data_IF_576066553544
#
_entry.id   IF_576066553544
#
_cell.length_a   1.000
_cell.length_b   1.000
_cell.length_c   1.000
_cell.angle_alpha   90.00
_cell.angle_beta   90.00
_cell.angle_gamma   90.00
#
_symmetry.space_group_name_H-M   'P 1'
#
loop_
_entity.id
_entity.type
_entity.pdbx_description
1 polymer ?
#
# COMPACT_ATOMS: atom_id res chain seq x y z
N UNK A 1 -9.11 -6.64 24.67
CA UNK A 1 -8.68 -6.35 23.70
C UNK A 1 -8.39 -5.19 22.95
N UNK A 2 -7.53 -3.90 22.99
CA UNK A 2 -7.59 -3.21 22.39
C UNK A 2 -7.29 -2.85 20.48
N UNK A 3 -8.24 -2.63 19.63
CA UNK A 3 -7.61 -2.73 18.32
C UNK A 3 -6.75 -1.99 18.32
N UNK A 4 -4.96 -2.77 17.72
CA UNK A 4 -3.73 -1.78 17.98
C UNK A 4 -3.65 -1.65 16.53
N UNK A 5 -4.88 -1.60 15.15
CA UNK A 5 -4.80 -1.05 14.34
C UNK A 5 -5.21 0.24 14.02
N UNK A 6 -4.84 1.16 13.40
CA UNK A 6 -5.11 2.62 13.44
C UNK A 6 -6.55 3.02 12.62
N UNK A 7 -6.27 1.44 11.49
CA UNK A 7 -7.37 1.16 10.52
C UNK A 7 -8.30 0.61 10.91
N UNK A 8 -9.70 0.43 10.77
CA UNK A 8 -10.70 -0.82 10.69
C UNK A 8 -10.25 -2.03 10.02
N UNK A 9 -11.03 -3.12 10.32
CA UNK A 9 -10.52 -4.40 9.36
C UNK A 9 -10.91 -4.26 7.98
N UNK A 10 -11.90 -3.47 7.66
CA UNK A 10 -12.09 -3.38 6.51
C UNK A 10 -11.69 -2.47 5.53
N UNK A 11 -10.62 -1.46 6.43
CA UNK A 11 -9.14 -0.81 5.84
C UNK A 11 -8.23 -1.64 5.82
N UNK A 12 -7.94 -2.29 6.32
CA UNK A 12 -6.59 -3.62 6.21
C UNK A 12 -6.82 -4.16 5.05
N UNK A 13 -7.94 -4.80 5.02
CA UNK A 13 -8.08 -5.59 3.87
C UNK A 13 -7.90 -5.23 2.72
N UNK A 14 -8.57 -3.42 2.41
CA UNK A 14 -8.40 -3.12 0.94
C UNK A 14 -6.90 -2.63 0.76
N UNK A 15 -5.96 -2.11 2.17
CA UNK A 15 -4.74 -2.04 1.69
C UNK A 15 -3.62 -3.32 1.61
N UNK A 16 -4.38 -4.23 2.50
CA UNK A 16 -3.81 -5.76 1.76
C UNK A 16 -3.97 -5.85 0.00
N UNK A 17 -5.11 -5.65 -0.35
CA UNK A 17 -5.33 -5.80 -1.65
C UNK A 17 -4.44 -4.99 -2.52
N UNK A 18 -4.59 -3.91 -2.21
CA UNK A 18 -3.96 -3.08 -2.99
C UNK A 18 -2.08 -3.01 -3.21
N UNK A 19 -2.06 -3.62 -1.54
CA UNK A 19 0.06 -4.03 -1.81
C UNK A 19 -0.06 -4.97 -2.86
N UNK A 20 -0.82 -6.40 -2.85
CA UNK A 20 -0.40 -7.08 -3.40
C UNK A 20 -0.69 -7.19 -4.91
N UNK A 21 -2.02 -6.14 -5.45
CA UNK A 21 -2.10 -5.67 -6.49
C UNK A 21 -0.48 -5.09 -7.24
N UNK A 22 -0.21 -4.08 -6.51
CA UNK A 22 1.16 -3.05 -6.55
C UNK A 22 2.08 -4.04 -7.28
N UNK A 23 2.29 -5.40 -5.88
CA UNK A 23 3.60 -6.70 -5.89
C UNK A 23 3.63 -6.95 -7.70
N UNK A 24 2.29 -7.55 -7.60
CA UNK A 24 2.25 -8.07 -8.70
C UNK A 24 2.37 -7.18 -10.40
N UNK A 25 2.22 -5.83 -10.30
CA UNK A 25 2.21 -4.85 -11.45
C UNK A 25 4.17 -4.98 -11.36
N UNK A 26 4.74 -4.76 -10.36
CA UNK A 26 6.44 -4.36 -9.91
C UNK A 26 7.11 -5.94 -10.50
N UNK A 27 6.62 -6.94 -10.36
CA UNK A 27 7.22 -8.26 -10.62
C UNK A 27 6.49 -8.73 -11.77
N UNK A 28 6.41 -8.89 -12.83
CA UNK A 28 5.84 -8.95 -13.82
C UNK A 28 6.35 -10.27 -14.34
N UNK A 29 5.80 -11.65 -14.47
CA UNK A 29 6.44 -12.97 -15.21
C UNK A 29 6.49 -12.43 -16.25
N UNK A 30 8.01 -12.62 -16.11
CA UNK A 30 9.20 -12.12 -17.76
C UNK A 30 8.42 -12.82 -18.79
N UNK A 31 7.53 -13.83 -19.24
CA UNK A 31 7.08 -14.19 -20.35
C UNK A 31 5.81 -13.25 -20.47
N UNK A 32 5.25 -12.39 -19.97
CA UNK A 32 3.76 -11.95 -20.15
C UNK A 32 4.10 -10.49 -19.80
N UNK A 33 4.13 -9.67 -21.60
CA UNK A 33 4.51 -8.06 -21.91
C UNK A 33 2.41 -7.58 -20.93
N UNK A 34 2.83 -6.99 -19.89
CA UNK A 34 1.47 -6.55 -19.64
C UNK A 34 1.64 -4.79 -19.75
N UNK A 35 0.59 -4.46 -20.43
CA UNK A 35 0.79 -3.11 -20.69
C UNK A 35 0.12 -2.58 -18.82
N UNK A 36 0.01 -3.25 -17.98
CA UNK A 36 -0.98 -2.42 -16.67
C UNK A 36 0.67 -2.07 -15.84
N UNK A 37 -0.07 -0.32 -15.59
CA UNK A 37 0.78 0.35 -14.95
C UNK A 37 -0.35 0.67 -13.68
N UNK A 38 0.85 1.58 -12.35
CA UNK A 38 0.06 1.83 -11.56
C UNK A 38 1.07 3.34 -11.04
N UNK A 39 0.56 4.12 -11.13
CA UNK A 39 1.03 5.26 -10.99
C UNK A 39 0.50 6.07 -9.71
N UNK A 40 1.10 6.77 -8.89
CA UNK A 40 1.28 7.69 -7.68
C UNK A 40 1.25 9.10 -8.40
N UNK A 41 -0.34 9.64 -8.37
CA UNK A 41 -0.61 11.00 -8.22
C UNK A 41 -1.19 12.06 -6.86
N UNK A 42 -0.99 13.11 -7.14
CA UNK A 42 -1.29 14.71 -5.84
C UNK A 42 -2.91 14.64 -6.49
N UNK A 43 -3.89 14.97 -5.84
CA UNK A 43 -4.92 14.99 -6.35
C UNK A 43 -5.72 15.97 -5.71
N UNK A 44 -5.87 16.90 -6.14
CA UNK A 44 -6.72 18.18 -5.10
C UNK A 44 -8.65 17.91 -5.07
N UNK A 45 -8.56 17.05 -3.59
CA UNK A 45 -10.24 17.27 -3.22
C UNK A 45 -11.24 18.06 -2.87
N UNK A 46 -12.28 18.13 -3.15
CA UNK A 46 -13.11 19.23 -2.60
C UNK A 46 -12.98 19.30 -1.27
N UNK A 47 -13.12 17.76 -0.34
CA UNK A 47 -13.48 17.48 1.24
C UNK A 47 -12.39 17.94 1.89
N UNK A 48 -10.92 16.78 1.43
CA UNK A 48 -10.08 16.61 1.91
C UNK A 48 -8.43 17.54 0.93
N UNK A 49 -8.74 18.38 0.81
CA UNK A 49 -7.41 18.98 -0.26
C UNK A 49 -6.50 18.25 -0.90
N UNK A 50 -5.47 18.56 -1.22
CA UNK A 50 -4.56 17.83 -1.72
C UNK A 50 -4.24 15.92 -0.78
N UNK A 51 -4.35 15.01 -1.20
CA UNK A 51 -3.92 13.45 -1.19
C UNK A 51 -3.42 13.06 -1.82
N UNK A 52 -2.83 11.74 -1.99
CA UNK A 52 -2.08 10.52 -2.56
C UNK A 52 -3.48 10.19 -3.29
N UNK A 53 -3.26 9.67 -4.83
CA UNK A 53 -4.39 8.99 -5.55
C UNK A 53 -3.67 8.00 -5.75
N UNK A 54 -3.97 6.83 -6.34
CA UNK A 54 -3.42 5.84 -7.02
C UNK A 54 -3.98 5.53 -8.11
N UNK A 55 -3.55 5.23 -9.57
CA UNK A 55 -3.71 5.34 -11.07
C UNK A 55 -3.68 3.99 -11.37
N UNK A 56 -4.32 3.39 -11.89
CA UNK A 56 -4.16 1.82 -12.76
C UNK A 56 -4.02 2.18 -14.47
N UNK A 57 -3.52 1.71 -15.13
CA UNK A 57 -3.51 1.77 -16.40
C UNK A 57 -3.41 0.70 -16.98
N UNK A 58 -4.32 -0.08 -18.06
CA UNK A 58 -5.35 0.62 -18.96
C UNK A 58 -6.81 0.46 -18.02
N UNK A 59 -7.07 -0.20 -17.69
CA UNK A 59 -8.12 -0.42 -16.94
C UNK A 59 -8.64 -0.37 -15.30
N UNK A 60 -8.54 1.16 -15.01
CA UNK A 60 -8.65 2.03 -13.78
C UNK A 60 -9.76 1.55 -13.36
N UNK A 61 -11.05 1.57 -13.52
CA UNK A 61 -12.53 1.28 -12.41
C UNK A 61 -12.66 -0.16 -12.66
N UNK A 62 -11.67 -1.35 -13.82
CA UNK A 62 -12.27 -2.40 -13.59
C UNK A 62 -11.01 -2.79 -12.38
N UNK A 63 -9.93 -2.85 -12.31
CA UNK A 63 -8.65 -2.96 -11.39
C UNK A 63 -9.54 -2.66 -9.58
N UNK A 64 -10.06 -1.36 -9.40
CA UNK A 64 -10.84 -1.12 -8.57
C UNK A 64 -11.41 -2.11 -8.33
N UNK A 65 -12.50 -2.31 -8.56
CA UNK A 65 -13.39 -2.91 -8.19
C UNK A 65 -13.25 -4.43 -8.01
N UNK A 66 -12.29 -5.09 -8.56
CA UNK A 66 -11.58 -5.73 -8.23
C UNK A 66 -10.59 -6.11 -7.11
N UNK A 67 -10.54 -4.96 -6.55
CA UNK A 67 -9.74 -4.69 -5.00
C UNK A 67 -10.86 -4.60 -4.20
N UNK A 68 -11.92 -4.22 -4.47
CA UNK A 68 -13.19 -3.80 -3.11
C UNK A 68 -13.28 -5.11 -3.21
N UNK A 69 -13.65 -5.95 -4.34
CA UNK A 69 -14.16 -7.27 -4.06
C UNK A 69 -13.25 -8.20 -3.36
N UNK A 70 -11.64 -8.14 -3.56
CA UNK A 70 -11.13 -9.06 -2.83
C UNK A 70 -11.00 -8.29 -1.29
N UNK A 71 -11.35 -7.26 -0.76
CA UNK A 71 -11.25 -6.41 0.22
C UNK A 71 -12.06 -7.46 0.67
N UNK A 72 -13.40 -8.15 0.36
CA UNK A 72 -14.42 -8.36 0.88
C UNK A 72 -15.31 -7.12 1.55
N UNK A 73 -15.27 -6.17 0.49
CA UNK A 73 -16.51 -5.18 1.07
C UNK A 73 -17.59 -4.65 0.72
N UNK A 74 -17.70 -5.68 -0.51
CA UNK A 74 -19.18 -5.70 -1.01
C UNK A 74 -20.00 -7.17 0.06
N UNK A 75 -21.14 -6.49 0.21
CA UNK A 75 -22.21 -7.05 0.99
C UNK A 75 -22.78 -7.98 -0.38
N UNK A 76 -22.23 -9.21 0.10
CA UNK A 76 -23.41 -10.12 -1.00
C UNK A 76 -24.41 -10.62 -0.73
N UNK A 77 -25.10 -10.56 0.45
CA UNK A 77 -26.88 -10.92 0.89
C UNK A 77 -27.54 -9.22 0.57
N UNK A 78 -26.89 -7.93 0.33
CA UNK A 78 -27.34 -6.74 0.01
C UNK A 78 -27.78 -6.83 -1.76
N UNK A 79 -26.71 -7.46 -1.77
CA UNK A 79 -25.93 -7.48 -3.59
C UNK A 79 -27.27 -8.02 -4.33
N UNK A 80 -27.53 -9.38 -3.59
CA UNK A 80 -28.72 -10.29 -4.33
C UNK A 80 -30.15 -9.55 -4.49
N UNK A 81 -30.63 -8.36 -3.25
CA UNK A 81 -31.16 -7.66 -3.14
C UNK A 81 -31.75 -6.92 -4.30
N UNK A 82 -30.30 -6.54 -4.05
CA UNK A 82 -30.13 -5.02 -5.15
C UNK A 82 -30.33 -5.14 -6.63
N UNK A 83 -29.56 -6.33 -6.92
CA UNK A 83 -29.86 -7.29 -8.31
C UNK A 83 -31.14 -7.64 -8.66
N UNK A 84 -31.69 -8.13 -7.46
CA UNK A 84 -33.39 -8.27 -7.86
C UNK A 84 -34.22 -7.03 -8.63
N UNK A 85 -33.64 -5.70 -7.49
CA UNK A 85 -34.35 -4.57 -8.22
C UNK A 85 -33.46 -3.65 -9.01
N UNK A 86 -31.96 -4.31 -8.97
CA UNK A 86 -31.25 -3.28 -10.56
C UNK A 86 -31.52 -4.00 -11.96
N UNK A 87 -32.96 -4.70 -12.14
CA UNK A 87 -33.14 -4.77 -13.72
C UNK A 87 -33.52 -3.67 -14.28
N UNK A 88 -33.73 -2.24 -13.45
CA UNK A 88 -33.75 -1.06 -14.10
C UNK A 88 -32.74 -0.34 -14.17
N UNK A 89 -31.31 -0.42 -13.55
CA UNK A 89 -29.72 0.28 -13.95
C UNK A 89 -28.97 -0.01 -14.96
N UNK A 90 -28.51 0.55 -16.15
CA UNK A 90 -27.62 0.86 -16.57
C UNK A 90 -26.03 -0.34 -16.15
N UNK A 91 -25.79 -0.97 -17.05
CA UNK A 91 -24.51 -1.87 -16.86
C UNK A 91 -23.51 -0.78 -16.34
N UNK A 92 -23.46 0.15 -16.87
CA UNK A 92 -22.16 1.26 -16.71
C UNK A 92 -22.17 1.62 -14.74
N UNK A 93 -23.51 2.01 -14.70
CA UNK A 93 -23.75 2.17 -13.27
C UNK A 93 -23.45 1.41 -12.00
N UNK A 94 -23.31 0.14 -12.28
CA UNK A 94 -23.16 -1.06 -11.88
C UNK A 94 -21.54 -0.67 -11.74
N UNK A 95 -20.69 -0.86 -12.88
CA UNK A 95 -19.35 -0.91 -13.21
C UNK A 95 -18.90 0.16 -12.12
N UNK A 96 -19.45 1.81 -11.98
CA UNK A 96 -18.63 2.59 -11.54
C UNK A 96 -19.19 2.62 -9.94
N UNK A 97 -19.58 1.94 -9.21
CA UNK A 97 -20.03 1.94 -7.72
C UNK A 97 -19.07 1.34 -7.23
N UNK A 98 -18.97 0.50 -7.50
CA UNK A 98 -17.51 -0.47 -6.97
C UNK A 98 -16.36 0.25 -7.15
N UNK A 99 -15.71 1.47 -7.76
CA UNK A 99 -14.97 2.28 -8.13
C UNK A 99 -15.53 3.28 -7.49
N UNK A 100 -16.48 4.10 -7.03
CA UNK A 100 -16.61 4.67 -5.98
C UNK A 100 -16.55 4.57 -4.79
N UNK A 101 -16.90 3.23 -4.30
CA UNK A 101 -16.30 2.67 -2.89
C UNK A 101 -14.79 3.08 -2.68
N UNK A 102 -14.15 2.46 -3.65
CA UNK A 102 -12.57 2.25 -3.50
C UNK A 102 -12.06 3.40 -3.25
N UNK A 103 -12.77 4.79 -4.03
CA UNK A 103 -12.38 5.98 -3.69
C UNK A 103 -12.65 6.91 -2.28
N UNK A 104 -13.67 6.26 -1.86
CA UNK A 104 -14.22 6.54 -0.36
C UNK A 104 -13.30 6.03 0.44
N UNK A 105 -13.20 4.46 0.15
CA UNK A 105 -12.74 4.31 1.16
C UNK A 105 -10.97 4.60 1.19
N UNK A 106 -10.34 4.80 0.41
CA UNK A 106 -9.55 5.24 0.23
C UNK A 106 -9.30 6.76 0.29
N UNK A 107 -10.20 7.67 0.20
CA UNK A 107 -9.97 9.21 0.77
C UNK A 107 -10.29 8.75 2.03
N UNK A 108 -10.67 8.22 2.88
CA UNK A 108 -11.02 7.95 4.32
C UNK A 108 -9.58 7.41 4.49
N UNK A 109 -8.90 6.30 4.58
CA UNK A 109 -7.34 6.38 4.61
C UNK A 109 -6.29 7.07 4.84
N UNK A 110 -5.98 7.91 3.33
CA UNK A 110 -5.48 8.98 3.27
C UNK A 110 -5.70 10.23 4.12
N UNK A 111 -6.56 10.60 4.56
CA UNK A 111 -7.36 11.45 5.30
C UNK A 111 -7.03 11.42 6.31
N UNK A 112 -6.88 9.94 7.09
CA UNK A 112 -6.33 9.87 8.02
C UNK A 112 -4.28 9.78 8.71
N UNK A 113 -4.15 9.30 7.48
CA UNK A 113 -2.35 9.64 7.10
C UNK A 113 -1.63 10.66 7.11
N UNK A 114 -2.65 11.49 6.02
CA UNK A 114 -2.15 13.11 6.24
C UNK A 114 -2.09 13.68 7.72
N UNK A 115 -3.60 13.56 8.56
CA UNK A 115 -2.83 14.17 9.83
C UNK A 115 -2.63 13.39 10.57
N UNK A 116 -1.91 11.95 10.20
CA UNK A 116 -0.95 11.80 11.52
C UNK A 116 0.74 11.98 10.50
N UNK A 117 1.01 12.33 9.40
CA UNK A 117 1.92 12.84 8.84
C UNK A 117 2.02 14.46 9.18
N UNK A 118 1.06 15.10 8.94
CA UNK A 118 0.87 16.21 9.96
C UNK A 118 1.48 16.91 11.15
N UNK A 119 0.79 15.70 11.95
CA UNK A 119 0.85 15.45 13.61
C UNK A 119 2.61 15.32 14.10
N UNK A 120 3.04 14.66 13.01
CA UNK A 120 4.50 14.21 12.98
C UNK A 120 5.49 15.40 12.60
N UNK A 121 5.00 16.15 11.14
CA UNK A 121 5.71 16.79 11.07
C UNK A 121 6.05 18.42 11.82
N UNK A 122 4.54 18.27 12.25
CA UNK A 122 4.80 19.83 13.42
C UNK A 122 5.47 19.49 14.75
N UNK A 123 5.37 18.59 15.48
CA UNK A 123 6.41 17.77 16.20
C UNK A 123 7.80 18.08 16.21
N UNK A 124 8.14 17.72 15.06
CA UNK A 124 9.02 17.75 14.25
C UNK A 124 10.05 19.03 14.27
N UNK A 125 9.44 19.51 13.70
CA UNK A 125 9.79 21.12 13.47
C UNK A 125 9.67 22.67 15.01
N UNK A 126 8.61 21.66 15.76
CA UNK A 126 9.14 22.52 16.94
C UNK A 126 10.29 21.62 18.18
N UNK A 127 10.31 20.58 17.76
CA UNK A 127 11.33 20.20 18.73
C UNK A 127 12.94 19.61 18.04
N UNK A 128 12.98 20.05 16.74
CA UNK A 128 14.30 19.64 16.14
C UNK A 128 15.10 20.93 16.46
N UNK A 129 16.08 20.68 17.05
CA UNK A 129 17.64 21.82 17.17
C UNK A 129 18.18 21.69 15.79
N UNK A 130 19.01 22.63 15.40
CA UNK A 130 20.13 23.08 14.28
C UNK A 130 20.58 22.01 13.31
N UNK A 131 21.27 20.88 14.54
CA UNK A 131 21.95 19.64 13.74
C UNK A 131 20.82 18.53 13.77
N UNK A 132 19.20 18.34 13.96
CA UNK A 132 18.73 17.35 13.91
C UNK A 132 17.80 17.49 12.44
N UNK A 133 17.52 16.17 11.94
CA UNK A 133 16.91 16.31 10.93
C UNK A 133 15.71 15.71 11.28
N UNK A 134 15.44 14.72 12.43
CA UNK A 134 14.30 14.49 13.55
C UNK A 134 14.30 15.00 14.94
N UNK A 135 13.42 15.20 15.36
CA UNK A 135 13.18 15.69 16.66
C UNK A 135 13.68 14.21 17.53
N UNK A 136 14.02 14.25 18.60
CA UNK A 136 14.11 12.78 19.98
C UNK A 136 12.73 12.87 20.33
N UNK A 137 11.44 13.54 20.76
CA UNK A 137 10.51 13.12 20.77
C UNK A 137 10.11 11.90 19.65
N UNK A 138 10.05 12.12 18.27
CA UNK A 138 9.39 11.18 17.38
C UNK A 138 10.63 10.33 16.79
N UNK A 139 11.61 10.46 17.06
CA UNK A 139 12.92 9.17 17.47
C UNK A 139 12.48 8.53 18.36
N UNK A 140 12.25 8.54 19.57
CA UNK A 140 11.31 7.87 20.92
C UNK A 140 10.06 7.18 20.71
N UNK A 141 9.32 7.58 20.30
CA UNK A 141 8.00 7.03 19.47
C UNK A 141 8.24 6.43 18.06
N UNK A 142 9.00 6.54 17.38
CA UNK A 142 9.48 5.49 16.59
C UNK A 142 10.17 4.29 17.18
N UNK A 143 10.86 4.47 17.77
CA UNK A 143 11.26 3.34 18.49
C UNK A 143 10.02 2.57 19.57
N UNK A 144 9.04 3.00 19.96
CA UNK A 144 8.08 2.28 21.00
C UNK A 144 7.75 1.81 19.84
N UNK A 145 7.01 2.25 18.40
CA UNK A 145 6.43 1.58 17.74
C UNK A 145 7.06 0.21 17.00
N UNK A 146 8.16 0.60 16.50
CA UNK A 146 9.33 -0.43 16.59
C UNK A 146 8.95 -1.84 17.19
N UNK A 147 9.13 -1.71 18.51
CA UNK A 147 9.00 -2.50 19.30
C UNK A 147 8.10 -3.64 19.20
N UNK A 148 6.95 -2.21 19.54
CA UNK A 148 5.33 -2.88 19.54
C UNK A 148 5.08 -3.73 18.26
N UNK A 149 5.42 -3.34 17.35
CA UNK A 149 4.83 -3.60 16.10
C UNK A 149 6.17 -4.59 15.41
N UNK A 150 7.40 -4.38 15.44
CA UNK A 150 8.57 -5.39 15.09
C UNK A 150 8.24 -6.76 14.88
N UNK A 151 7.57 -7.39 15.95
CA UNK A 151 7.46 -9.12 15.39
C UNK A 151 6.69 -9.16 14.37
N UNK A 152 5.53 -8.28 14.34
CA UNK A 152 4.73 -8.11 13.21
C UNK A 152 5.03 -7.98 11.82
N UNK A 153 5.81 -6.90 12.05
CA UNK A 153 6.35 -6.65 10.61
C UNK A 153 7.56 -7.51 10.06
N UNK A 154 8.02 -8.07 11.12
CA UNK A 154 9.32 -9.10 10.90
C UNK A 154 8.74 -10.17 10.10
N UNK A 155 7.77 -10.57 10.76
CA UNK A 155 6.51 -12.21 10.11
C UNK A 155 6.13 -11.97 9.15
N UNK A 156 5.85 -11.08 8.26
CA UNK A 156 5.24 -10.58 6.88
C UNK A 156 5.77 -9.61 6.20
N UNK A 157 7.24 -9.96 6.04
CA UNK A 157 8.08 -9.27 5.19
C UNK A 157 8.77 -10.77 4.82
N UNK A 158 7.75 -10.80 3.44
CA UNK A 158 8.54 -11.72 2.31
C UNK A 158 9.44 -10.98 1.33
N UNK A 159 10.61 -11.10 1.32
CA UNK A 159 11.66 -10.22 0.45
C UNK A 159 11.11 -10.30 -0.58
N UNK A 160 11.51 -8.89 -1.23
CA UNK A 160 10.82 -8.26 -2.60
C UNK A 160 11.48 -8.93 -3.49
N UNK A 161 12.90 -9.22 -3.72
CA UNK A 161 13.96 -10.03 -4.32
C UNK A 161 14.16 -11.22 -3.51
N UNK A 162 13.74 -12.08 -4.01
CA UNK A 162 14.64 -13.57 -3.54
C UNK A 162 16.18 -12.97 -3.45
N UNK A 163 16.92 -13.76 -1.94
CA UNK A 163 18.42 -13.70 -1.22
C UNK A 163 19.13 -14.30 -3.13
N UNK A 164 19.17 -13.56 -3.82
CA UNK A 164 20.10 -14.15 -4.52
C UNK A 164 21.03 -14.90 -4.05
N UNK A 165 21.48 -16.15 -4.59
CA UNK A 165 21.66 -17.21 -3.62
C UNK A 165 23.20 -16.84 -3.55
N UNK A 166 24.06 -16.71 -2.29
CA UNK A 166 25.45 -15.98 -2.19
C UNK A 166 25.95 -17.26 -3.21
N UNK A 167 26.53 -16.58 -4.18
CA UNK A 167 27.62 -17.00 -4.72
C UNK A 167 28.72 -17.32 -3.83
N UNK A 168 29.04 -19.14 -3.23
CA UNK A 168 29.49 -19.46 -2.88
C UNK A 168 30.52 -19.16 -3.65
N UNK A 169 31.79 -18.27 -3.22
CA UNK A 169 33.08 -18.05 -3.63
C UNK A 169 33.86 -19.23 -3.27
N UNK A 170 33.63 -20.52 -3.80
CA UNK A 170 34.35 -21.44 -3.01
C UNK A 170 36.03 -21.33 -3.22
N UNK A 171 36.86 -21.96 -2.56
CA UNK A 171 38.22 -21.23 -1.87
C UNK A 171 39.10 -21.60 -3.29
N UNK A 172 39.13 -20.75 -4.28
CA UNK A 172 39.70 -20.52 -5.88
C UNK A 172 39.78 -19.39 -6.31
N UNK A 173 39.78 -18.08 -5.95
CA UNK A 173 40.02 -17.28 -5.97
C UNK A 173 41.49 -16.72 -5.55
N UNK A 174 42.74 -17.40 -4.68
CA UNK A 174 43.86 -16.58 -4.78
C UNK A 174 44.83 -17.16 -5.46
N UNK A 175 44.49 -18.06 -5.83
CA UNK A 175 46.01 -18.95 -6.93
C UNK A 175 46.01 -17.90 -8.14
N UNK A 176 45.38 -16.59 -8.48
CA UNK A 176 45.66 -16.20 -9.74
C UNK A 176 46.36 -14.91 -9.77
N UNK A 177 46.80 -14.14 -8.60
CA UNK A 177 47.35 -13.32 -8.28
C UNK A 177 48.78 -13.46 -7.66
N UNK A 178 49.04 -14.31 -7.45
CA UNK A 178 51.02 -14.50 -7.06
C UNK A 178 51.65 -15.05 -9.04
N UNK A 179 51.40 -15.17 -9.68
CA UNK A 179 51.77 -15.45 -11.81
C UNK A 179 51.92 -13.97 -12.22
N UNK A 180 51.97 -12.53 -11.44
CA UNK A 180 51.73 -10.97 -11.75
C UNK A 180 52.70 -10.72 -11.19
N UNK A 181 53.55 -11.00 -10.45
CA UNK A 181 55.30 -10.14 -10.30
C UNK A 181 56.31 -10.93 -10.33
#
# INVERSE_FOLDING_TARGET
MRNSSPFTDRQRRLLEAIREQIRALNDPEPEIITHEACEWVTEDTKTFGKIPKIRFRPYACRTKAELVKQAGLVDEAKEHEIVQLRKLYSIREVRNKEARLFESEWNNIMLKAKKAAFTLALINSLFSTHNQTVSEPIRLLQSIVLLEYGPDLGAQRKPIHGTAPERDLGPGYDAELEKLN
#
